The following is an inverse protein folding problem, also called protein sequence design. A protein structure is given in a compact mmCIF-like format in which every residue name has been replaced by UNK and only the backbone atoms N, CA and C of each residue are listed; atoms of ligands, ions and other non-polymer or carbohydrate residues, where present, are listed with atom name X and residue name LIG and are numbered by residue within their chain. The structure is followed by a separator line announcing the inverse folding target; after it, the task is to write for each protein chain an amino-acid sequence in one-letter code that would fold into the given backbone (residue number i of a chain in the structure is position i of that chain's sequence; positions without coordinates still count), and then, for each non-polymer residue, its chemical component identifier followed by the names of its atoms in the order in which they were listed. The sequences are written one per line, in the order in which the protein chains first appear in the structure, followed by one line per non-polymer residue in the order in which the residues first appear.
data_IF_502277030705
#
_entry.id   IF_502277030705
#
_cell.length_a   1.000
_cell.length_b   1.000
_cell.length_c   1.000
_cell.angle_alpha   90.00
_cell.angle_beta   90.00
_cell.angle_gamma   90.00
#
_symmetry.space_group_name_H-M   'P 1'
#
loop_
_entity.id
_entity.type
_entity.pdbx_description
1 polymer ?
#
# COMPACT_ATOMS: atom_id res chain seq x y z
N UNK A 1 -43.87 19.81 -16.02
CA UNK A 1 -43.31 18.67 -15.89
C UNK A 1 -43.75 17.91 -14.54
N UNK A 2 -44.39 17.09 -14.36
CA UNK A 2 -45.44 16.17 -12.99
C UNK A 2 -43.74 16.56 -12.11
N UNK A 3 -44.34 16.90 -11.03
CA UNK A 3 -43.42 16.12 -9.53
C UNK A 3 -42.87 14.87 -10.11
N UNK A 4 -43.21 13.55 -9.94
CA UNK A 4 -42.80 12.81 -10.37
C UNK A 4 -41.70 12.58 -11.49
N UNK A 5 -41.46 12.69 -12.26
CA UNK A 5 -40.80 13.53 -13.51
C UNK A 5 -39.77 13.86 -13.28
N UNK A 6 -39.82 14.89 -12.56
CA UNK A 6 -39.06 15.38 -11.76
C UNK A 6 -37.63 15.28 -10.75
N UNK A 7 -38.16 13.79 -10.12
CA UNK A 7 -38.00 13.20 -9.15
C UNK A 7 -37.38 11.94 -9.67
N UNK A 8 -37.67 11.28 -10.89
CA UNK A 8 -36.69 10.24 -11.44
C UNK A 8 -35.58 10.87 -12.18
N UNK A 9 -35.84 11.98 -12.66
CA UNK A 9 -34.61 12.91 -13.14
C UNK A 9 -33.29 13.06 -12.26
N UNK A 10 -33.68 13.70 -11.18
CA UNK A 10 -32.65 13.73 -9.99
C UNK A 10 -32.38 12.58 -9.89
N UNK A 11 -32.96 11.60 -9.39
CA UNK A 11 -32.13 9.97 -8.86
C UNK A 11 -31.28 9.91 -10.16
N UNK A 12 -32.01 9.38 -11.13
CA UNK A 12 -31.12 9.03 -12.41
C UNK A 12 -29.57 9.98 -13.29
N UNK A 13 -30.14 10.99 -12.69
CA UNK A 13 -28.82 12.06 -12.79
C UNK A 13 -27.72 11.50 -11.23
N UNK A 14 -28.16 11.34 -10.10
CA UNK A 14 -27.15 11.02 -9.01
C UNK A 14 -26.83 9.37 -9.46
N UNK A 15 -27.46 8.52 -10.32
CA UNK A 15 -26.96 7.42 -10.25
C UNK A 15 -25.74 7.39 -11.48
N UNK A 16 -26.79 7.96 -12.74
CA UNK A 16 -25.87 8.68 -13.00
C UNK A 16 -24.32 9.54 -12.83
N UNK A 17 -24.02 9.78 -11.80
CA UNK A 17 -22.84 10.77 -11.14
C UNK A 17 -22.34 9.47 -10.77
N UNK A 18 -22.69 8.69 -9.93
CA UNK A 18 -21.92 7.62 -9.20
C UNK A 18 -21.21 6.58 -10.37
N UNK A 19 -21.84 6.13 -11.52
CA UNK A 19 -21.18 5.48 -12.95
C UNK A 19 -20.21 6.02 -13.13
N UNK A 20 -20.47 7.70 -13.35
CA UNK A 20 -19.00 8.39 -13.61
C UNK A 20 -18.11 8.33 -13.15
N UNK A 21 -17.80 8.47 -11.74
CA UNK A 21 -17.49 8.61 -10.51
C UNK A 21 -16.91 7.59 -10.42
N UNK A 22 -17.17 6.53 -10.58
CA UNK A 22 -17.00 4.61 -10.76
C UNK A 22 -15.45 4.89 -11.07
N UNK A 23 -16.04 4.79 -12.77
CA UNK A 23 -15.39 5.03 -13.81
C UNK A 23 -13.87 5.63 -14.06
N UNK A 24 -13.85 6.87 -13.47
CA UNK A 24 -12.77 7.72 -13.55
C UNK A 24 -12.28 7.68 -11.76
N UNK A 25 -12.57 6.24 -11.37
CA UNK A 25 -11.99 5.93 -10.08
C UNK A 25 -11.97 7.03 -9.03
N UNK A 26 -13.27 7.68 -8.93
CA UNK A 26 -13.38 8.56 -7.83
C UNK A 26 -14.62 7.73 -6.93
N UNK A 27 -14.45 7.58 -5.55
CA UNK A 27 -15.47 7.12 -4.63
C UNK A 27 -16.08 8.12 -3.80
N UNK A 28 -17.33 7.91 -3.65
CA UNK A 28 -17.39 8.17 -1.81
C UNK A 28 -17.22 7.56 -0.85
N UNK A 29 -16.16 7.73 -0.20
CA UNK A 29 -15.43 6.84 0.72
C UNK A 29 -16.37 6.04 1.86
N UNK A 30 -17.32 7.24 2.21
CA UNK A 30 -18.20 6.87 3.08
C UNK A 30 -19.21 5.43 2.97
N UNK A 31 -19.10 5.68 1.48
CA UNK A 31 -20.10 4.55 0.70
C UNK A 31 -19.32 3.23 0.20
N UNK A 32 -18.15 3.41 0.72
CA UNK A 32 -17.40 1.73 0.35
C UNK A 32 -17.66 0.94 0.92
N UNK A 33 -17.56 1.25 2.48
CA UNK A 33 -18.04 -0.13 3.54
C UNK A 33 -19.20 -0.36 2.99
N UNK A 34 -20.19 0.14 2.20
CA UNK A 34 -22.02 0.05 1.89
C UNK A 34 -22.04 -0.49 0.56
N UNK A 35 -20.59 -0.36 -0.15
CA UNK A 35 -21.09 -0.54 -1.60
C UNK A 35 -22.26 0.42 -2.13
N UNK A 36 -22.99 -0.28 -3.52
CA UNK A 36 -24.17 0.92 -3.62
C UNK A 36 -25.27 0.39 -3.06
N UNK A 37 -25.37 -0.77 -1.79
CA UNK A 37 -26.77 -0.73 -1.16
C UNK A 37 -27.50 0.19 -1.13
N UNK A 38 -26.74 1.44 -0.66
CA UNK A 38 -28.04 2.65 -0.13
C UNK A 38 -28.56 3.28 -1.74
N UNK A 39 -27.88 3.49 -2.57
CA UNK A 39 -28.59 3.62 -4.03
C UNK A 39 -29.37 2.74 -4.44
N UNK A 40 -28.95 1.61 -4.06
CA UNK A 40 -30.08 0.55 -4.93
C UNK A 40 -31.13 0.41 -4.50
N UNK A 41 -31.63 0.73 -2.70
CA UNK A 41 -32.53 0.22 -1.54
C UNK A 41 -33.54 1.81 -2.36
N UNK A 42 -32.48 2.58 -2.28
CA UNK A 42 -33.66 3.67 -2.65
C UNK A 42 -34.05 4.00 -4.20
N UNK A 43 -33.45 3.37 -5.06
CA UNK A 43 -33.99 3.10 -6.22
C UNK A 43 -35.16 1.98 -6.01
N UNK A 44 -35.36 1.12 -5.62
CA UNK A 44 -36.53 -0.14 -5.09
C UNK A 44 -37.61 0.44 -4.54
N UNK A 45 -37.07 1.22 -3.30
CA UNK A 45 -37.66 2.07 -3.25
C UNK A 45 -38.85 3.02 -3.58
N UNK A 46 -38.00 4.11 -4.21
CA UNK A 46 -38.27 5.17 -5.58
C UNK A 46 -39.65 4.27 -6.57
N UNK A 47 -38.80 3.56 -7.30
CA UNK A 47 -39.50 2.92 -7.97
C UNK A 47 -40.74 2.14 -8.02
N UNK A 48 -40.53 1.56 -6.68
CA UNK A 48 -42.30 0.92 -5.83
C UNK A 48 -42.75 1.68 -5.52
N UNK A 49 -42.82 3.01 -4.98
CA UNK A 49 -43.79 4.32 -5.03
C UNK A 49 -44.01 5.12 -6.03
N UNK A 50 -43.37 4.99 -7.29
CA UNK A 50 -43.93 5.12 -8.58
C UNK A 50 -44.77 4.12 -9.41
N UNK A 51 -44.53 2.92 -9.44
CA UNK A 51 -44.98 1.88 -10.02
C UNK A 51 -46.24 1.73 -9.36
N UNK A 52 -46.74 1.62 -8.08
CA UNK A 52 -48.13 1.22 -7.46
C UNK A 52 -48.92 2.59 -7.57
N UNK A 53 -48.08 3.55 -7.57
CA UNK A 53 -49.24 5.36 -7.94
C UNK A 53 -49.56 5.12 -9.31
N UNK A 54 -49.07 4.52 -10.27
CA UNK A 54 -49.09 4.72 -11.91
C UNK A 54 -49.90 4.27 -12.12
N UNK A 55 -51.73 4.52 -12.87
CA UNK A 55 -52.47 3.43 -13.01
C UNK A 55 -52.47 2.63 -14.51
N UNK A 56 -51.29 2.79 -15.20
CA UNK A 56 -51.18 2.32 -16.54
C UNK A 56 -50.43 1.10 -15.81
N UNK A 57 -49.38 1.55 -14.95
CA UNK A 57 -48.36 0.02 -14.39
C UNK A 57 -49.25 -0.89 -14.33
N UNK A 58 -49.30 -2.23 -14.53
CA UNK A 58 -49.67 -3.56 -13.72
C UNK A 58 -49.48 -3.73 -12.14
N UNK A 59 -49.79 -3.72 -11.31
CA UNK A 59 -49.01 -4.13 -9.97
C UNK A 59 -48.10 -5.03 -9.53
N UNK A 60 -48.89 -6.46 -10.52
CA UNK A 60 -48.19 -7.33 -10.92
C UNK A 60 -46.89 -7.48 -11.04
N UNK A 61 -46.80 -6.40 -12.27
CA UNK A 61 -45.31 -6.05 -12.85
C UNK A 61 -43.90 -5.77 -11.60
N UNK A 62 -44.71 -4.50 -10.53
CA UNK A 62 -44.18 -3.55 -9.73
C UNK A 62 -44.04 -5.00 -8.59
N UNK A 63 -45.21 -5.59 -8.08
CA UNK A 63 -44.27 -6.86 -7.30
C UNK A 63 -43.56 -7.05 -7.98
N UNK A 64 -43.54 -7.92 -8.89
CA UNK A 64 -42.22 -8.83 -9.72
C UNK A 64 -40.43 -7.71 -9.97
N UNK A 65 -40.55 -6.02 -10.04
CA UNK A 65 -39.50 -5.55 -10.31
C UNK A 65 -39.16 -5.25 -8.76
N UNK A 66 -39.82 -5.12 -7.18
CA UNK A 66 -39.18 -5.31 -6.79
C UNK A 66 -38.79 -6.71 -5.76
N UNK A 67 -39.20 -7.82 -5.94
CA UNK A 67 -38.83 -8.70 -5.36
C UNK A 67 -37.54 -9.16 -6.10
N UNK A 68 -37.44 -8.68 -7.24
CA UNK A 68 -35.91 -8.85 -8.16
C UNK A 68 -35.09 -8.02 -7.78
N UNK A 69 -35.46 -6.62 -7.62
CA UNK A 69 -34.47 -6.02 -6.90
C UNK A 69 -34.05 -5.80 -5.49
N UNK A 70 -34.98 -6.37 -4.97
CA UNK A 70 -34.25 -7.09 -3.35
C UNK A 70 -33.30 -8.57 -3.75
N UNK A 71 -33.66 -9.20 -4.67
CA UNK A 71 -33.23 -10.19 -4.54
C UNK A 71 -31.51 -9.92 -4.93
N UNK A 72 -31.24 -9.11 -6.04
CA UNK A 72 -30.38 -8.43 -6.43
C UNK A 72 -29.27 -7.57 -5.30
N UNK A 73 -30.65 -6.87 -4.84
CA UNK A 73 -29.53 -6.09 -3.28
C UNK A 73 -29.19 -7.07 -2.28
N UNK A 74 -29.87 -8.45 -2.21
CA UNK A 74 -29.20 -9.24 -1.08
C UNK A 74 -27.77 -9.84 -1.68
N UNK A 75 -27.99 -10.46 -2.75
CA UNK A 75 -26.86 -10.94 -3.78
C UNK A 75 -25.69 -10.11 -2.98
N UNK A 76 -25.78 -8.80 -3.27
CA UNK A 76 -24.67 -7.91 -3.34
C UNK A 76 -24.14 -7.21 -1.88
N UNK A 77 -25.18 -7.71 -0.85
CA UNK A 77 -25.09 -7.53 0.31
C UNK A 77 -24.24 -8.69 1.06
N UNK A 78 -24.80 -9.65 0.23
CA UNK A 78 -23.41 -10.98 0.74
C UNK A 78 -22.09 -11.29 0.00
N UNK A 79 -21.77 -10.18 -0.70
CA UNK A 79 -20.84 -10.28 -1.50
C UNK A 79 -19.67 -9.01 -0.80
N UNK A 80 -20.41 -8.11 -0.21
CA UNK A 80 -19.75 -7.49 0.72
C UNK A 80 -19.36 -7.80 2.34
N UNK A 81 -20.50 -9.08 2.98
CA UNK A 81 -20.18 -9.70 4.21
C UNK A 81 -19.10 -9.96 3.89
N UNK A 82 -18.32 -10.70 2.93
CA UNK A 82 -17.79 -12.00 2.58
C UNK A 82 -16.66 -11.32 2.26
N UNK A 83 -16.73 -10.24 1.63
CA UNK A 83 -15.49 -8.93 1.32
C UNK A 83 -15.26 -8.06 2.90
N UNK A 84 -14.87 -8.79 3.55
CA UNK A 84 -14.84 -7.88 5.03
C UNK A 84 -13.28 -6.90 4.82
N UNK A 85 -14.06 -5.64 4.24
CA UNK A 85 -12.61 -4.78 4.09
C UNK A 85 -12.87 -3.68 5.37
N UNK A 86 -11.70 -3.50 5.85
CA UNK A 86 -11.37 -2.42 7.03
C UNK A 86 -10.58 -1.02 6.64
N UNK A 87 -10.94 -0.41 6.71
CA UNK A 87 -10.65 1.01 6.47
C UNK A 87 -9.57 2.33 7.15
N UNK A 88 -8.78 2.50 7.37
CA UNK A 88 -8.03 2.93 8.19
C UNK A 88 -7.55 4.84 6.84
N UNK A 89 -7.43 5.53 8.35
CA UNK A 89 -7.54 7.05 7.32
C UNK A 89 -6.15 8.29 8.32
N UNK A 90 -5.39 7.98 7.45
CA UNK A 90 -4.08 9.01 7.89
C UNK A 90 -3.83 10.20 7.04
N UNK A 91 -3.96 10.98 8.29
CA UNK A 91 -4.33 12.48 7.86
C UNK A 91 -2.44 12.95 7.76
N UNK A 92 -2.47 14.11 7.00
CA UNK A 92 -1.06 14.97 6.82
C UNK A 92 -0.73 15.40 7.71
N UNK A 93 0.08 15.95 8.06
CA UNK A 93 0.92 16.50 9.32
C UNK A 93 0.01 18.61 8.81
N UNK A 94 -0.27 18.78 7.43
CA UNK A 94 -0.59 19.99 7.29
C UNK A 94 -2.56 19.82 7.38
N UNK A 95 -3.17 18.46 7.76
CA UNK A 95 -4.36 18.41 7.32
C UNK A 95 -5.47 19.22 6.12
N UNK A 96 -4.33 18.80 5.33
CA UNK A 96 -4.87 19.43 3.35
C UNK A 96 -4.74 18.29 2.96
N UNK A 97 -4.59 16.93 3.27
CA UNK A 97 -4.86 15.97 2.60
C UNK A 97 -4.63 14.88 3.57
N UNK A 98 -5.61 13.74 3.06
CA UNK A 98 -5.26 12.54 3.91
C UNK A 98 -5.29 11.21 3.29
N UNK A 99 -4.91 10.18 3.60
CA UNK A 99 -4.88 8.76 2.93
C UNK A 99 -5.56 8.22 3.00
N UNK A 100 -6.78 7.26 2.62
CA UNK A 100 -7.48 6.39 3.24
C UNK A 100 -7.13 4.78 2.68
N UNK A 101 -6.27 4.21 3.67
CA UNK A 101 -6.05 3.10 3.15
C UNK A 101 -7.18 1.87 3.68
N UNK A 102 -8.16 1.02 2.39
CA UNK A 102 -8.55 0.11 2.64
C UNK A 102 -7.68 -1.59 2.42
N UNK A 103 -8.18 -1.90 3.33
CA UNK A 103 -7.41 -3.68 3.27
C UNK A 103 -8.62 -4.87 3.54
N UNK A 104 -8.43 -6.01 3.27
CA UNK A 104 -8.64 -7.36 3.47
C UNK A 104 -7.87 -8.33 3.56
N UNK A 105 -8.07 -9.44 3.87
CA UNK A 105 -7.08 -10.54 4.28
C UNK A 105 -7.76 -11.50 3.84
N UNK A 106 -7.16 -12.70 2.84
CA UNK A 106 -8.18 -14.12 2.75
C UNK A 106 -6.89 -15.24 3.12
N UNK A 107 -7.57 -16.40 3.26
CA UNK A 107 -6.51 -17.14 4.38
C UNK A 107 -7.35 -18.50 3.72
N UNK A 108 -6.18 -19.48 3.32
CA UNK A 108 -6.52 -20.61 2.59
C UNK A 108 -5.06 -21.36 2.60
N UNK A 109 -4.33 -21.52 4.02
CA UNK A 109 -3.06 -21.76 4.12
C UNK A 109 -2.09 -21.04 3.89
N UNK A 110 -2.14 -19.98 3.32
CA UNK A 110 -1.23 -18.60 3.20
C UNK A 110 -2.29 -17.41 3.33
N UNK A 111 -1.89 -16.56 4.06
CA UNK A 111 -2.66 -15.49 3.98
C UNK A 111 -2.13 -14.18 3.60
N UNK A 112 -3.10 -13.92 2.32
CA UNK A 112 -2.81 -12.78 1.48
C UNK A 112 -3.88 -11.49 2.25
N UNK A 113 -2.38 -10.64 2.25
CA UNK A 113 -3.09 -8.98 2.42
C UNK A 113 -3.24 -8.52 1.60
N UNK A 114 -4.29 -7.61 1.24
CA UNK A 114 -4.68 -6.77 -0.08
C UNK A 114 -4.87 -5.50 0.49
N UNK A 115 -3.79 -4.24 0.02
CA UNK A 115 -4.25 -2.74 0.30
C UNK A 115 -4.44 -2.20 -0.71
N UNK A 116 -5.79 -0.98 -0.50
CA UNK A 116 -5.99 -0.16 -2.15
C UNK A 116 -5.66 0.92 -1.15
N UNK A 117 -5.17 2.18 -1.96
CA UNK A 117 -4.81 3.44 -1.49
C UNK A 117 -6.42 4.28 -2.33
N UNK A 118 -6.59 5.35 -1.62
CA UNK A 118 -7.42 6.59 -1.49
C UNK A 118 -7.16 8.05 -1.21
N UNK A 119 -6.72 8.65 -2.27
CA UNK A 119 -6.58 9.93 -1.68
C UNK A 119 -7.77 11.06 -1.41
N UNK A 120 -7.98 11.63 -0.25
CA UNK A 120 -8.86 12.84 -0.54
C UNK A 120 -8.19 13.73 0.41
N UNK A 121 -9.13 15.25 0.09
CA UNK A 121 -9.17 16.50 0.83
C UNK A 121 -9.53 16.58 2.36
N UNK A 122 -11.06 15.73 1.76
CA UNK A 122 -11.82 16.25 3.09
C UNK A 122 -12.47 14.87 3.69
N UNK A 123 -12.17 13.73 3.15
CA UNK A 123 -12.89 11.95 4.02
C UNK A 123 -13.94 11.82 3.23
N UNK A 124 -14.90 12.87 2.16
CA UNK A 124 -16.10 12.49 1.73
C UNK A 124 -15.74 11.67 0.63
N UNK A 125 -14.75 12.89 -0.49
CA UNK A 125 -14.72 11.90 -1.56
C UNK A 125 -13.23 11.66 -1.77
N UNK A 126 -12.88 10.37 -2.42
CA UNK A 126 -11.50 9.86 -2.82
C UNK A 126 -11.46 9.31 -3.95
N UNK A 127 -9.79 9.64 -4.37
CA UNK A 127 -9.67 9.14 -5.62
C UNK A 127 -9.15 8.17 -5.38
N UNK A 128 -9.17 6.79 -6.09
CA UNK A 128 -8.49 5.72 -5.88
C UNK A 128 -7.02 5.75 -6.49
N UNK A 129 -5.57 5.28 -6.04
CA UNK A 129 -4.15 5.11 -6.70
C UNK A 129 -4.09 3.74 -7.42
N UNK A 130 -4.92 3.89 -8.13
CA UNK A 130 -4.71 2.37 -9.15
C UNK A 130 -3.58 2.28 -9.16
N UNK A 131 -2.64 2.54 -9.59
CA UNK A 131 -1.21 1.48 -9.97
C UNK A 131 -0.31 1.55 -8.70
N UNK A 132 -0.73 1.74 -7.04
CA UNK A 132 -0.14 1.42 -6.36
C UNK A 132 -0.91 0.52 -5.24
N UNK A 133 -1.90 -0.20 -5.83
CA UNK A 133 -1.98 -1.06 -4.43
C UNK A 133 -1.13 -1.97 -4.22
N UNK A 134 -0.93 -2.76 -2.88
CA UNK A 134 -0.10 -3.43 -2.38
C UNK A 134 -0.43 -4.91 -2.05
N UNK A 135 -0.12 -5.95 -2.53
CA UNK A 135 -0.41 -7.42 -1.88
C UNK A 135 0.57 -7.76 -1.26
N UNK A 136 0.71 -8.26 -0.24
CA UNK A 136 1.49 -8.90 0.92
C UNK A 136 1.01 -10.61 1.29
N UNK A 137 1.86 -11.41 1.15
CA UNK A 137 1.65 -12.76 1.11
C UNK A 137 2.56 -13.36 2.22
N UNK A 138 2.04 -13.66 3.47
CA UNK A 138 2.23 -13.81 4.61
C UNK A 138 1.92 -15.76 4.61
N UNK A 139 3.03 -16.18 4.82
CA UNK A 139 3.34 -18.21 5.09
C UNK A 139 3.20 -18.11 6.57
N UNK A 140 2.32 -19.33 7.23
CA UNK A 140 2.26 -19.09 8.28
C UNK A 140 3.32 -19.99 9.40
N UNK A 141 4.45 -19.30 9.16
CA UNK A 141 5.65 -20.33 9.59
C UNK A 141 6.31 -19.06 10.54
N UNK A 142 5.86 -17.84 11.05
CA UNK A 142 7.36 -16.94 11.68
C UNK A 142 6.65 -15.89 12.70
N UNK A 143 5.13 -15.68 13.32
CA UNK A 143 4.87 -15.09 13.44
C UNK A 143 3.77 -15.32 14.70
N UNK A 144 4.15 -15.77 15.84
CA UNK A 144 3.26 -16.01 17.36
C UNK A 144 2.94 -14.52 17.83
N UNK A 145 2.31 -14.19 17.05
CA UNK A 145 0.90 -13.07 17.26
C UNK A 145 -0.19 -12.66 16.49
N UNK A 146 -1.23 -12.41 16.54
CA UNK A 146 -2.29 -11.88 15.96
C UNK A 146 -1.62 -10.28 15.26
N UNK A 147 -0.62 -11.03 14.16
CA UNK A 147 -0.83 -9.72 13.33
C UNK A 147 -1.92 -9.35 12.75
N UNK A 148 -2.01 -8.15 13.38
CA UNK A 148 -3.04 -7.42 12.33
C UNK A 148 -2.89 -6.75 10.71
N UNK A 149 -3.37 -6.93 9.67
CA UNK A 149 -3.21 -6.38 8.23
C UNK A 149 -2.27 -4.63 8.19
N UNK A 150 -3.22 -3.82 9.63
CA UNK A 150 -2.45 -2.90 9.68
C UNK A 150 -0.28 -2.87 10.54
N UNK A 151 -0.06 -4.13 10.78
CA UNK A 151 0.98 -4.21 11.47
C UNK A 151 1.58 -4.75 10.01
N UNK A 152 1.23 -5.65 9.25
CA UNK A 152 2.12 -5.84 8.21
C UNK A 152 2.55 -4.87 6.97
N UNK A 153 1.40 -4.20 6.80
CA UNK A 153 1.78 -2.83 6.11
C UNK A 153 2.54 -1.81 6.82
N UNK A 154 2.77 -2.19 8.01
CA UNK A 154 3.27 -0.60 9.04
C UNK A 154 2.35 0.80 8.94
N UNK A 155 0.73 0.56 8.57
CA UNK A 155 0.16 1.57 8.85
C UNK A 155 0.25 2.58 10.14
N UNK A 156 0.60 1.93 11.41
CA UNK A 156 0.51 2.91 12.66
C UNK A 156 2.30 3.38 12.97
N UNK A 157 3.13 3.02 12.18
CA UNK A 157 4.52 3.63 11.46
C UNK A 157 4.68 4.32 10.34
N UNK A 158 3.78 4.82 9.76
CA UNK A 158 3.59 5.31 8.22
C UNK A 158 4.06 6.81 9.13
N UNK A 159 4.81 7.43 7.80
CA UNK A 159 5.67 8.44 8.05
C UNK A 159 4.75 9.81 6.68
N UNK A 160 5.20 10.49 6.91
CA UNK A 160 4.92 11.49 6.11
C UNK A 160 6.26 12.18 5.36
N UNK A 161 6.69 11.80 3.86
CA UNK A 161 7.67 12.22 3.57
C UNK A 161 7.36 13.55 2.78
N UNK A 162 7.28 15.01 3.34
CA UNK A 162 7.06 16.04 2.51
C UNK A 162 5.31 16.05 2.58
N UNK A 163 4.99 16.43 1.31
CA UNK A 163 3.58 16.71 1.59
C UNK A 163 2.50 15.79 0.88
N UNK A 164 3.45 15.51 -0.19
CA UNK A 164 2.45 14.15 -1.50
C UNK A 164 3.26 12.86 -1.08
N UNK A 165 4.06 12.22 -0.08
CA UNK A 165 4.64 10.89 -0.51
C UNK A 165 4.11 10.82 0.74
N UNK A 166 3.47 9.31 1.08
CA UNK A 166 3.65 8.99 2.41
C UNK A 166 4.35 7.33 2.30
N UNK A 167 4.89 6.87 3.17
CA UNK A 167 5.98 5.78 3.46
C UNK A 167 5.64 4.83 4.59
N UNK A 168 5.60 3.62 3.84
CA UNK A 168 5.31 2.78 4.87
C UNK A 168 6.19 1.51 5.40
N UNK A 169 6.78 1.01 6.36
CA UNK A 169 7.57 0.16 6.75
C UNK A 169 7.16 -0.99 6.87
N UNK A 170 6.99 -1.82 5.77
CA UNK A 170 6.63 -2.54 5.84
C UNK A 170 7.09 -3.98 6.11
N UNK A 171 7.14 -5.51 6.27
CA UNK A 171 7.60 -6.36 6.88
C UNK A 171 8.87 -7.22 5.64
N UNK A 172 8.48 -6.62 4.11
CA UNK A 172 9.27 -6.80 2.49
C UNK A 172 10.11 -5.34 2.79
N UNK A 173 10.57 -4.54 3.59
CA UNK A 173 10.96 -3.19 3.56
C UNK A 173 10.12 -1.82 3.19
N UNK A 174 11.11 -1.04 2.62
CA UNK A 174 10.24 0.36 2.35
C UNK A 174 9.30 0.68 1.84
N UNK A 175 8.05 0.48 1.16
CA UNK A 175 6.87 1.30 0.45
C UNK A 175 6.62 2.35 0.65
N UNK A 176 6.77 3.19 -0.60
CA UNK A 176 6.57 4.75 -0.91
C UNK A 176 5.47 4.91 -1.68
N UNK A 177 4.51 6.13 -1.34
CA UNK A 177 3.09 6.02 -1.73
C UNK A 177 3.49 7.61 -2.40
N UNK A 178 3.10 7.60 -3.49
CA UNK A 178 2.82 8.87 -4.08
C UNK A 178 1.21 9.50 -4.21
N UNK A 179 0.94 10.44 -3.90
CA UNK A 179 -0.48 10.69 -4.04
C UNK A 179 -0.31 12.12 -5.58
N UNK A 180 0.31 11.90 -6.01
CA UNK A 180 0.41 13.16 -7.42
C UNK A 180 1.56 12.35 -8.27
N UNK A 181 1.37 11.03 -8.81
CA UNK A 181 2.43 10.89 -9.49
C UNK A 181 2.81 11.81 -10.72
N UNK A 182 2.03 12.40 -11.27
CA UNK A 182 1.94 13.69 -12.52
C UNK A 182 3.38 14.41 -11.79
N UNK A 183 3.54 14.89 -10.83
CA UNK A 183 4.48 16.36 -10.44
C UNK A 183 6.22 15.22 -10.20
N UNK A 184 6.20 14.03 -10.65
CA UNK A 184 7.16 13.39 -10.16
C UNK A 184 7.72 13.91 -12.28
N UNK A 185 7.23 13.63 -13.22
CA UNK A 185 7.72 14.13 -14.77
C UNK A 185 8.50 15.76 -14.03
N UNK A 186 7.23 16.38 -13.62
CA UNK A 186 7.44 17.60 -13.66
C UNK A 186 9.04 18.23 -12.97
N UNK A 187 9.24 17.45 -11.91
CA UNK A 187 10.45 17.67 -11.81
C UNK A 187 11.92 17.21 -11.70
N UNK A 188 11.23 15.37 -12.82
CA UNK A 188 12.94 15.24 -13.55
C UNK A 188 13.15 15.88 -14.54
N UNK A 189 12.66 17.03 -15.24
CA UNK A 189 12.60 18.20 -16.63
C UNK A 189 13.37 18.56 -16.51
N UNK A 190 14.57 19.12 -15.06
CA UNK A 190 15.56 19.71 -15.03
C UNK A 190 16.92 19.33 -14.49
N UNK A 191 17.60 18.03 -15.31
CA UNK A 191 18.49 18.27 -14.95
C UNK A 191 19.17 17.36 -16.06
N UNK A 192 20.34 17.24 -16.56
CA UNK A 192 21.12 17.22 -17.98
C UNK A 192 20.92 15.95 -18.30
N UNK A 193 20.71 15.29 -19.48
CA UNK A 193 21.11 13.94 -20.03
C UNK A 193 21.90 13.14 -19.70
N UNK A 194 22.11 12.05 -18.90
CA UNK A 194 22.48 10.74 -18.82
C UNK A 194 22.48 10.05 -20.41
N UNK A 195 23.30 9.61 -21.00
CA UNK A 195 23.20 8.91 -22.29
C UNK A 195 22.52 7.51 -22.00
N UNK A 196 21.66 7.12 -23.20
CA UNK A 196 20.98 5.44 -22.78
C UNK A 196 22.03 4.45 -22.23
N UNK A 197 21.10 4.47 -21.28
CA UNK A 197 21.33 3.06 -20.31
C UNK A 197 20.01 2.13 -20.78
N UNK A 198 20.38 0.96 -21.54
CA UNK A 198 19.68 0.11 -21.72
C UNK A 198 18.81 -0.80 -20.36
N UNK A 199 17.42 -0.81 -21.09
CA UNK A 199 16.20 -1.28 -20.00
C UNK A 199 16.43 -2.76 -19.66
N UNK A 200 17.43 -3.35 -18.75
CA UNK A 200 17.62 -5.33 -18.58
C UNK A 200 17.01 -4.97 -17.25
N UNK A 201 15.96 -5.99 -17.07
CA UNK A 201 15.73 -6.22 -15.81
C UNK A 201 16.58 -7.48 -15.35
N UNK A 202 16.64 -6.72 -14.07
CA UNK A 202 16.97 -7.39 -12.75
C UNK A 202 18.49 -8.06 -12.79
N UNK A 203 19.81 -7.28 -12.78
CA UNK A 203 20.62 -8.14 -12.10
C UNK A 203 20.90 -7.98 -10.40
N UNK A 204 20.41 -8.46 -9.64
CA UNK A 204 20.66 -8.74 -8.17
C UNK A 204 22.00 -9.33 -8.81
N UNK A 205 23.04 -8.83 -8.54
CA UNK A 205 24.10 -9.51 -8.62
C UNK A 205 24.45 -10.88 -7.59
N UNK A 206 24.25 -11.74 -7.68
CA UNK A 206 24.88 -12.85 -6.72
C UNK A 206 25.61 -12.75 -6.13
N UNK A 207 25.64 -11.95 -4.71
CA UNK A 207 26.99 -11.89 -4.25
C UNK A 207 27.20 -13.06 -3.43
N UNK A 208 28.46 -13.73 -3.85
CA UNK A 208 28.56 -15.07 -2.96
C UNK A 208 28.52 -14.94 -1.49
N UNK A 209 27.78 -15.82 -0.52
CA UNK A 209 27.66 -15.63 0.81
C UNK A 209 28.97 -15.76 1.56
N UNK A 210 30.62 -16.39 0.77
CA UNK A 210 31.71 -16.15 1.60
C UNK A 210 32.20 -14.60 1.33
N UNK A 211 31.69 -13.70 0.03
CA UNK A 211 31.61 -12.34 0.56
C UNK A 211 31.31 -11.15 1.32
N UNK A 212 30.23 -11.82 1.77
CA UNK A 212 29.83 -11.28 3.19
C UNK A 212 30.25 -11.72 4.14
N UNK A 213 30.65 -12.79 4.36
CA UNK A 213 31.31 -13.08 5.37
C UNK A 213 33.17 -12.83 5.11
N UNK A 214 33.09 -12.23 4.26
CA UNK A 214 34.71 -11.94 4.51
C UNK A 214 34.73 -10.15 4.87
N UNK A 215 33.58 -9.75 4.70
CA UNK A 215 33.21 -8.27 4.67
C UNK A 215 33.33 -8.23 6.08
N UNK A 216 32.86 -9.18 6.79
CA UNK A 216 32.32 -8.86 8.06
C UNK A 216 33.53 -9.59 8.89
N UNK A 217 34.47 -10.01 8.24
CA UNK A 217 35.71 -10.39 9.46
C UNK A 217 36.76 -9.35 9.12
N UNK A 218 36.59 -8.85 8.16
CA UNK A 218 37.37 -7.25 8.22
C UNK A 218 36.72 -6.34 8.67
N UNK A 219 35.62 -6.05 8.63
CA UNK A 219 35.08 -4.95 10.24
C UNK A 219 35.44 -5.33 11.41
N UNK A 220 35.19 -7.08 12.09
CA UNK A 220 35.52 -7.42 13.14
C UNK A 220 37.30 -7.37 13.16
N UNK A 221 38.07 -7.36 12.20
CA UNK A 221 40.00 -6.91 12.57
C UNK A 221 40.17 -5.67 12.14
N UNK A 222 38.88 -4.59 13.06
CA UNK A 222 39.20 -3.45 12.68
C UNK A 222 39.76 -3.07 11.56
N UNK A 223 39.59 -3.24 10.52
CA UNK A 223 39.99 -2.55 8.78
C UNK A 223 39.43 -1.79 8.54
N UNK A 224 39.91 -0.39 7.96
CA UNK A 224 39.19 0.67 7.67
C UNK A 224 39.32 0.74 5.89
N UNK A 225 38.24 1.30 5.82
CA UNK A 225 37.97 1.39 4.09
C UNK A 225 37.33 0.20 2.72
N UNK A 226 36.91 -0.86 3.41
CA UNK A 226 37.12 -1.46 2.63
C UNK A 226 35.36 -1.69 2.48
N UNK A 227 35.20 -2.47 1.10
CA UNK A 227 33.79 -1.49 0.73
C UNK A 227 32.77 -3.24 -0.01
N UNK A 228 31.60 -3.02 0.17
CA UNK A 228 30.80 -4.36 -0.56
C UNK A 228 29.62 -3.64 -1.09
N UNK A 229 29.16 -4.10 -1.74
CA UNK A 229 27.76 -3.60 -2.13
C UNK A 229 26.54 -4.49 -1.90
N UNK A 230 25.77 -4.02 -1.23
CA UNK A 230 24.55 -4.93 -1.10
C UNK A 230 22.91 -4.51 -1.67
N UNK A 231 21.86 -4.74 -2.61
CA UNK A 231 20.91 -4.37 -2.99
C UNK A 231 20.94 -3.03 -3.20
N UNK A 232 22.31 -2.53 -4.43
CA UNK A 232 22.53 -1.19 -4.40
C UNK A 232 22.72 0.05 -3.35
N UNK A 233 23.19 -0.90 -2.19
CA UNK A 233 23.67 0.28 -0.97
C UNK A 233 25.24 -0.36 -1.05
N UNK A 234 26.14 0.97 -1.08
CA UNK A 234 27.49 0.32 -0.10
C UNK A 234 27.46 0.82 1.13
N UNK A 235 27.97 -0.26 1.63
CA UNK A 235 28.67 -0.41 3.39
C UNK A 235 29.92 -0.45 3.12
N UNK A 236 31.05 0.41 3.97
CA UNK A 236 32.10 0.58 4.18
C UNK A 236 32.11 0.47 5.78
N UNK A 237 33.42 -0.41 5.89
CA UNK A 237 34.19 -0.67 7.23
C UNK A 237 34.26 0.86 7.46
N UNK A 238 34.56 1.63 8.90
CA UNK A 238 34.92 2.39 9.80
C UNK A 238 35.51 1.84 10.80
N UNK A 239 37.02 2.39 10.96
CA UNK A 239 37.87 2.05 12.75
C UNK A 239 38.61 3.30 12.80
N UNK A 240 37.91 3.77 13.79
CA UNK A 240 38.27 5.11 14.66
C UNK A 240 39.42 4.75 15.88
N UNK A 241 40.91 4.41 15.55
CA UNK A 241 41.79 4.51 15.88
C UNK A 241 42.01 5.24 17.39
N UNK A 242 41.47 5.97 17.76
CA UNK A 242 41.44 6.91 18.97
C UNK A 242 40.36 6.36 19.91
N UNK A 243 39.27 6.19 19.35
CA UNK A 243 38.33 5.70 20.52
C UNK A 243 37.71 3.76 20.19
N UNK A 244 38.79 3.44 19.45
CA UNK A 244 38.93 1.88 19.47
C UNK A 244 37.20 1.32 19.05
N UNK A 245 37.13 2.18 18.26
CA UNK A 245 35.40 1.72 17.97
C UNK A 245 35.50 1.48 16.28
N UNK A 246 34.91 0.28 16.06
CA UNK A 246 34.17 0.24 14.66
C UNK A 246 33.38 0.54 14.01
N UNK A 247 32.73 0.71 12.82
CA UNK A 247 31.04 0.70 12.27
C UNK A 247 31.14 0.60 10.79
N UNK A 248 30.15 0.12 10.41
CA UNK A 248 29.86 -0.29 9.31
C UNK A 248 28.84 0.80 8.55
N UNK A 249 29.56 2.05 7.50
CA UNK A 249 28.53 3.07 7.30
C UNK A 249 28.13 2.62 6.07
N UNK A 250 26.52 2.83 6.21
CA UNK A 250 25.71 2.46 4.76
C UNK A 250 25.80 3.76 4.02
N UNK A 251 26.13 3.78 2.59
CA UNK A 251 26.04 4.72 1.76
C UNK A 251 24.97 4.31 0.64
N UNK A 252 24.15 5.63 0.36
CA UNK A 252 23.19 5.37 -0.84
C UNK A 252 23.58 6.27 -1.54
N UNK A 253 24.42 5.86 -2.77
CA UNK A 253 24.24 6.44 -3.76
C UNK A 253 23.41 7.13 -4.83
N UNK A 254 22.40 8.28 -4.62
CA UNK A 254 21.76 8.81 -5.39
C UNK A 254 20.11 8.77 -4.55
N UNK A 255 20.41 8.29 -3.29
CA UNK A 255 19.36 8.53 -2.33
C UNK A 255 18.00 7.43 -2.58
N UNK A 256 18.47 6.41 -3.61
CA UNK A 256 17.40 5.24 -4.47
C UNK A 256 17.46 4.00 -3.58
N UNK A 257 18.53 3.51 -3.19
CA UNK A 257 18.69 2.57 -2.39
C UNK A 257 17.82 1.89 -1.10
N UNK A 258 17.33 1.23 -0.74
CA UNK A 258 16.04 0.57 0.31
C UNK A 258 16.75 1.13 1.69
N UNK A 259 17.98 1.02 1.99
CA UNK A 259 18.52 1.45 3.56
C UNK A 259 18.92 2.89 3.40
N UNK A 260 18.59 3.96 4.08
CA UNK A 260 18.62 5.21 4.21
C UNK A 260 20.57 5.00 4.80
N UNK A 261 21.29 6.21 4.27
CA UNK A 261 22.42 6.91 5.25
C UNK A 261 22.72 6.55 6.65
N UNK A 262 23.04 5.78 6.90
CA UNK A 262 23.27 5.76 8.58
C UNK A 262 24.49 5.02 9.01
N UNK A 263 24.77 4.58 10.21
CA UNK A 263 26.21 4.17 10.95
C UNK A 263 25.09 3.20 11.63
N UNK A 264 25.67 1.77 10.96
CA UNK A 264 25.49 0.45 12.00
C UNK A 264 26.27 0.00 12.75
N UNK A 265 26.01 -0.73 13.56
CA UNK A 265 27.44 -1.74 14.39
C UNK A 265 28.12 -2.53 13.57
N UNK A 266 27.13 -3.84 13.00
CA UNK A 266 27.05 -5.01 12.87
C UNK A 266 26.39 -5.63 11.73
N UNK A 267 26.52 -6.08 10.82
CA UNK A 267 25.84 -7.43 10.23
C UNK A 267 26.26 -8.63 10.71
N UNK A 268 25.01 -9.67 10.98
CA UNK A 268 24.56 -10.63 11.78
C UNK A 268 24.40 -11.70 11.05
N UNK A 269 24.61 -12.94 11.13
CA UNK A 269 23.77 -14.15 10.41
C UNK A 269 22.29 -14.14 11.29
N UNK A 270 21.09 -14.32 10.85
CA UNK A 270 20.41 -14.31 11.42
C UNK A 270 19.74 -16.26 10.60
N UNK A 271 20.54 -17.32 11.32
CA UNK A 271 19.57 -18.89 10.89
C UNK A 271 18.17 -19.03 11.38
N UNK A 272 17.24 -18.27 12.28
CA UNK A 272 16.19 -18.26 12.34
C UNK A 272 15.25 -17.87 10.96
N UNK A 273 15.56 -16.88 10.81
CA UNK A 273 15.37 -15.86 8.87
C UNK A 273 16.00 -16.77 7.67
N UNK A 274 17.14 -17.25 7.83
CA UNK A 274 18.32 -18.06 6.52
C UNK A 274 18.34 -16.62 5.95
N UNK A 275 18.78 -15.44 6.69
CA UNK A 275 19.51 -14.14 6.29
C UNK A 275 20.37 -13.38 6.88
N UNK A 276 21.37 -12.70 6.56
CA UNK A 276 22.09 -11.52 6.93
C UNK A 276 21.34 -10.67 6.92
N UNK A 277 21.48 -9.80 8.29
CA UNK A 277 20.53 -8.90 9.02
C UNK A 277 21.31 -7.66 9.43
N UNK A 278 21.41 -6.45 8.83
CA UNK A 278 21.97 -4.99 9.24
C UNK A 278 21.37 -4.91 10.68
N UNK A 279 21.84 -4.76 11.66
CA UNK A 279 21.76 -4.58 12.88
C UNK A 279 21.93 -3.16 13.58
N UNK A 280 21.28 -2.28 14.28
CA UNK A 280 21.54 -0.49 14.55
C UNK A 280 21.80 -1.14 16.34
N UNK A 281 22.80 -0.35 16.48
CA UNK A 281 23.20 -0.29 18.00
C UNK A 281 22.19 -0.52 18.84
N UNK A 282 21.10 0.50 18.65
CA UNK A 282 20.50 0.78 19.67
C UNK A 282 19.00 -0.43 18.87
N UNK A 283 18.84 -1.50 18.51
CA UNK A 283 18.50 -2.53 18.55
C UNK A 283 16.98 -2.30 18.05
N UNK A 284 16.79 -0.71 17.47
CA UNK A 284 15.10 -0.65 16.60
C UNK A 284 15.05 -0.62 15.74
N UNK A 285 15.60 -1.42 14.87
CA UNK A 285 15.61 -1.69 13.34
C UNK A 285 16.49 -2.79 12.94
N UNK A 286 15.78 -3.88 11.97
CA UNK A 286 16.97 -4.77 11.68
C UNK A 286 16.18 -4.92 9.74
N UNK A 287 17.30 -4.75 8.99
CA UNK A 287 16.87 -4.56 7.45
C UNK A 287 17.93 -6.28 6.91
N UNK A 288 16.78 -7.09 6.38
CA UNK A 288 17.36 -8.37 5.53
C UNK A 288 18.25 -7.45 4.35
N UNK A 289 19.16 -8.23 4.67
CA UNK A 289 20.22 -7.75 3.00
C UNK A 289 20.84 -8.74 2.33
N UNK A 290 20.89 -9.93 2.62
CA UNK A 290 20.99 -11.16 1.86
C UNK A 290 20.73 -12.88 2.43
N UNK A 291 19.54 -13.18 1.59
CA UNK A 291 19.80 -14.71 1.85
C UNK A 291 20.80 -15.27 2.21
N UNK A 292 20.91 -16.39 2.96
CA UNK A 292 21.79 -17.34 3.74
C UNK A 292 20.84 -19.15 2.87
N UNK A 293 22.09 -18.89 1.55
CA UNK A 293 21.77 -19.89 0.85
C UNK A 293 22.48 -20.81 1.45
N UNK A 294 21.74 -21.88 1.74
CA UNK A 294 21.85 -23.27 2.21
C UNK A 294 22.70 -23.81 0.93
N UNK A 295 24.09 -24.26 0.80
CA UNK A 295 24.82 -25.32 -0.90
C UNK A 295 24.27 -26.32 -0.35
#
# INVERSE_FOLDING_TARGET
MTKTKKFLIIIGSIDLLLIIMHLIGYYFLFLKPTGYLIPIALNIVTLAIIGFRHPRINGLLVVAGVLLGTAIMLVHAFFILIGESSYKKITSPNNQQALVVEYQHFTLGETTYSYNFYKTKFGIIGRELRDQSIRILVRHAGKPGRSQAEDILGMNNSEWVGEDIVRFSTNDGIKELYLNPSRLDEKSSTSPEPDSIDRNTSDFELIDSNTIEQFIEKAEQKTDGDEISINGNIFVTRYDTLSGQYWIEVQNPNDQAPIPRQQCSRIVRNEERQYYMLEECTHKWKYELYPITSE
#
